data_IF_741550522817
#
_entry.id   IF_741550522817
#
_cell.length_a   1.000
_cell.length_b   1.000
_cell.length_c   1.000
_cell.angle_alpha   90.00
_cell.angle_beta   90.00
_cell.angle_gamma   90.00
#
_symmetry.space_group_name_H-M   'P 1'
#
loop_
_entity.id
_entity.type
_entity.pdbx_description
1 polymer ?
#
# COMPACT_ATOMS: atom_id res chain seq x y z
N UNK A 1 16.67 -19.14 0.81
CA UNK A 1 16.30 -18.47 0.47
C UNK A 1 15.34 -18.00 1.74
N UNK A 2 15.70 -16.90 1.96
CA UNK A 2 14.60 -16.09 2.94
C UNK A 2 15.34 -14.99 3.79
N UNK A 3 16.79 -14.78 3.18
CA UNK A 3 17.23 -13.36 4.23
C UNK A 3 16.54 -12.22 3.45
N UNK A 4 16.11 -11.09 4.03
CA UNK A 4 15.50 -10.10 4.26
C UNK A 4 15.96 -8.62 3.84
N UNK A 5 17.67 -9.05 4.43
CA UNK A 5 18.31 -7.54 4.52
C UNK A 5 17.91 -6.98 5.39
N UNK A 6 18.64 -5.67 5.47
CA UNK A 6 17.65 -4.67 6.57
C UNK A 6 16.44 -4.13 6.03
N UNK A 7 15.50 -4.28 6.73
CA UNK A 7 14.51 -3.66 6.33
C UNK A 7 13.57 -2.64 7.55
N UNK A 8 13.46 -1.42 6.87
CA UNK A 8 12.18 -1.02 8.02
C UNK A 8 11.19 -1.19 8.02
N UNK A 9 10.50 -0.98 8.97
CA UNK A 9 9.18 -1.31 9.72
C UNK A 9 7.69 -1.10 8.67
N UNK A 10 7.73 -0.12 7.63
CA UNK A 10 6.96 -0.57 6.63
C UNK A 10 7.62 -0.87 4.79
N UNK A 11 8.70 -1.73 4.97
CA UNK A 11 8.64 -1.70 3.82
C UNK A 11 9.01 -3.76 3.48
N UNK A 12 8.01 -4.03 4.83
CA UNK A 12 7.68 -5.57 4.71
C UNK A 12 6.31 -5.72 5.32
N UNK A 13 5.73 -6.81 4.91
CA UNK A 13 4.55 -7.34 5.88
C UNK A 13 4.29 -7.25 7.14
N UNK A 14 3.34 -6.25 7.80
CA UNK A 14 3.34 -5.90 9.27
C UNK A 14 3.52 -7.19 10.17
N UNK A 15 3.36 -8.44 9.62
CA UNK A 15 3.19 -9.31 10.53
C UNK A 15 4.71 -9.87 10.81
N UNK A 16 5.18 -10.01 9.51
CA UNK A 16 6.83 -10.24 9.39
C UNK A 16 7.79 -8.84 10.44
N UNK A 17 7.51 -7.83 10.54
CA UNK A 17 7.97 -6.66 11.03
C UNK A 17 8.06 -6.55 12.43
N UNK A 18 6.19 -6.83 12.80
CA UNK A 18 5.88 -6.95 14.30
C UNK A 18 7.03 -8.16 15.16
N UNK A 19 7.05 -9.29 14.53
CA UNK A 19 7.58 -10.11 14.55
C UNK A 19 9.44 -10.00 15.00
N UNK A 20 10.15 -9.58 13.75
CA UNK A 20 10.90 -9.27 14.09
C UNK A 20 12.16 -8.20 14.70
N UNK A 21 10.97 -6.89 14.84
CA UNK A 21 11.15 -5.92 15.75
C UNK A 21 10.86 -6.64 17.41
N UNK A 22 9.54 -7.70 17.50
CA UNK A 22 9.84 -7.83 19.16
C UNK A 22 11.10 -8.85 19.46
N UNK A 23 11.66 -9.65 18.53
CA UNK A 23 12.77 -10.48 19.07
C UNK A 23 14.10 -9.98 19.41
N UNK A 24 15.03 -10.04 20.14
CA UNK A 24 16.27 -10.10 20.61
C UNK A 24 17.15 -10.33 19.01
N UNK A 25 18.25 -9.25 18.75
CA UNK A 25 19.68 -9.88 17.93
C UNK A 25 20.43 -11.41 17.91
N UNK A 26 19.69 -12.17 17.42
CA UNK A 26 19.88 -13.76 17.08
C UNK A 26 19.03 -14.72 17.75
N UNK A 27 17.97 -14.07 17.91
CA UNK A 27 16.48 -14.81 18.64
C UNK A 27 15.45 -15.33 17.52
N UNK A 28 14.71 -16.28 17.64
CA UNK A 28 14.33 -16.56 16.71
C UNK A 28 12.74 -17.33 17.34
N UNK A 29 11.76 -16.50 16.02
CA UNK A 29 10.20 -16.83 16.79
C UNK A 29 9.66 -18.11 17.21
N UNK A 30 8.69 -17.74 17.75
CA UNK A 30 7.96 -19.35 17.42
C UNK A 30 7.12 -19.04 15.84
N UNK A 31 6.70 -20.43 15.37
CA UNK A 31 5.72 -20.18 13.92
C UNK A 31 4.78 -19.29 14.13
N UNK A 32 4.72 -17.90 13.75
CA UNK A 32 3.37 -17.09 13.58
C UNK A 32 2.46 -17.44 12.05
N UNK A 33 1.25 -17.36 12.22
CA UNK A 33 0.10 -17.55 11.23
C UNK A 33 0.75 -16.02 10.55
N UNK A 34 0.74 -16.31 8.87
CA UNK A 34 0.29 -14.89 8.08
C UNK A 34 -0.61 -15.81 7.14
N UNK A 35 -1.44 -14.59 7.12
CA UNK A 35 -2.86 -15.51 6.73
C UNK A 35 -3.03 -16.85 6.34
N UNK A 36 -3.31 -17.41 5.63
CA UNK A 36 -3.29 -19.07 5.56
C UNK A 36 -1.71 -19.55 5.76
N UNK A 37 -0.46 -18.72 5.61
CA UNK A 37 0.73 -19.71 5.82
C UNK A 37 1.66 -19.23 7.03
N UNK A 38 1.88 -20.18 7.22
CA UNK A 38 2.95 -20.11 8.67
C UNK A 38 4.34 -20.01 8.34
N UNK A 39 4.83 -18.94 9.10
CA UNK A 39 6.56 -18.26 8.87
C UNK A 39 7.27 -18.66 10.49
N UNK A 40 8.68 -18.42 10.33
CA UNK A 40 9.34 -18.53 11.57
C UNK A 40 10.43 -17.51 11.10
N UNK A 41 10.53 -16.52 11.84
CA UNK A 41 11.61 -15.57 11.60
C UNK A 41 12.51 -15.70 12.75
N UNK A 42 13.79 -15.07 12.04
CA UNK A 42 15.23 -14.85 13.04
C UNK A 42 15.43 -13.35 12.56
N UNK A 43 15.87 -12.87 13.81
CA UNK A 43 16.15 -11.74 14.06
C UNK A 43 17.75 -11.83 13.94
N UNK A 44 18.82 -11.17 12.97
CA UNK A 44 19.90 -11.69 12.87
C UNK A 44 20.90 -10.47 13.50
N UNK A 45 19.89 -8.95 12.89
CA UNK A 45 21.19 -7.97 14.03
C UNK A 45 20.04 -6.75 13.29
N UNK A 46 20.11 -5.93 14.73
CA UNK A 46 19.41 -4.37 14.67
C UNK A 46 20.68 -3.45 14.10
N UNK A 47 20.35 -3.00 13.49
CA UNK A 47 21.01 -1.15 13.50
C UNK A 47 20.13 -0.21 13.15
N UNK A 48 20.49 0.98 14.22
CA UNK A 48 19.93 2.29 14.49
C UNK A 48 20.42 2.83 12.71
N UNK A 49 19.12 2.64 11.87
CA UNK A 49 18.77 3.86 11.09
C UNK A 49 18.89 5.50 11.79
N UNK A 50 20.21 6.43 11.37
CA UNK A 50 19.46 7.64 12.10
C UNK A 50 18.71 8.15 11.15
N UNK A 51 17.48 8.53 11.89
CA UNK A 51 15.86 9.60 11.60
C UNK A 51 16.28 10.47 10.47
N UNK A 52 15.87 10.82 9.70
CA UNK A 52 16.41 12.22 9.44
C UNK A 52 15.79 13.42 9.61
N UNK A 53 16.60 14.45 9.71
CA UNK A 53 16.06 15.63 10.42
C UNK A 53 14.60 16.33 9.56
N UNK A 54 13.66 16.77 10.74
CA UNK A 54 12.95 17.23 10.20
C UNK A 54 12.97 18.23 9.52
N UNK A 55 13.86 18.91 9.13
CA UNK A 55 14.20 20.04 8.14
C UNK A 55 14.34 19.47 6.87
N UNK A 56 15.04 18.06 6.37
CA UNK A 56 15.15 17.90 5.36
C UNK A 56 14.04 16.91 5.02
N UNK A 57 13.13 16.70 5.61
CA UNK A 57 12.15 15.82 5.46
C UNK A 57 10.74 16.64 5.59
N UNK A 58 10.44 18.24 5.72
CA UNK A 58 9.78 19.17 6.07
C UNK A 58 9.06 19.28 4.92
N UNK A 59 9.36 18.94 3.32
CA UNK A 59 9.08 19.69 2.44
C UNK A 59 8.23 18.35 1.84
N UNK A 60 8.48 17.33 2.05
CA UNK A 60 7.58 16.50 1.20
C UNK A 60 6.81 16.20 2.26
N UNK A 61 6.53 16.23 3.63
CA UNK A 61 5.50 16.13 4.71
C UNK A 61 4.37 17.31 4.33
N UNK A 62 4.84 18.45 4.13
CA UNK A 62 4.28 19.56 3.56
C UNK A 62 3.30 19.51 2.07
N UNK A 63 4.01 18.78 1.31
CA UNK A 63 3.15 17.98 -0.12
C UNK A 63 2.70 17.26 0.02
N UNK A 64 2.38 16.16 1.11
CA UNK A 64 1.35 14.68 1.41
C UNK A 64 0.62 15.50 1.77
N UNK A 65 0.31 16.23 2.82
CA UNK A 65 -0.66 16.88 3.46
C UNK A 65 -1.25 17.60 2.92
N UNK A 66 -0.37 18.49 1.98
CA UNK A 66 -1.67 19.05 1.15
C UNK A 66 -2.47 18.39 0.15
N UNK A 67 -1.93 17.60 -0.54
CA UNK A 67 -2.63 16.58 -1.21
C UNK A 67 -3.84 16.11 -0.53
N UNK A 68 -3.49 15.44 0.02
CA UNK A 68 -4.78 14.50 1.30
C UNK A 68 -5.60 15.66 1.94
N UNK A 69 -5.45 16.66 2.25
CA UNK A 69 -6.26 17.95 2.05
C UNK A 69 -7.16 18.25 1.16
N UNK A 70 -6.40 18.16 -0.30
CA UNK A 70 -7.41 18.20 -1.62
C UNK A 70 -8.15 17.53 -1.36
N UNK A 71 -7.70 16.08 -1.81
CA UNK A 71 -8.44 15.24 -1.70
C UNK A 71 -9.77 15.21 -0.81
N UNK A 72 -9.69 15.39 0.23
CA UNK A 72 -10.37 15.05 1.65
C UNK A 72 -11.57 16.49 1.23
N UNK A 73 -11.12 17.95 0.05
CA UNK A 73 -11.90 18.85 0.13
C UNK A 73 -12.96 18.03 -1.29
N UNK A 74 -11.96 18.08 -1.98
CA UNK A 74 -12.47 17.55 -3.38
C UNK A 74 -13.70 16.26 -3.03
N UNK A 75 -13.53 15.30 -2.08
CA UNK A 75 -14.38 14.63 -1.77
C UNK A 75 -15.95 15.21 -0.88
N UNK A 76 -15.79 16.35 -0.23
CA UNK A 76 -16.91 17.15 0.78
C UNK A 76 -17.81 17.87 -0.58
N UNK A 77 -16.75 18.67 -1.35
CA UNK A 77 -17.48 19.02 -2.43
C UNK A 77 -18.21 18.36 -3.43
N UNK A 78 -17.45 17.26 -4.07
CA UNK A 78 -18.21 15.79 -4.61
C UNK A 78 -19.78 15.90 -3.89
N UNK A 79 -19.67 15.45 -2.64
CA UNK A 79 -20.73 14.71 -1.44
C UNK A 79 -21.57 15.95 -1.42
N UNK A 80 -21.46 17.45 -1.41
CA UNK A 80 -22.44 18.43 -1.38
C UNK A 80 -22.90 18.50 -2.65
N UNK A 81 -22.28 18.29 -3.78
CA UNK A 81 -23.17 18.46 -5.00
C UNK A 81 -23.97 17.30 -5.74
N UNK A 82 -24.59 17.53 -6.96
CA UNK A 82 -25.99 17.02 -7.26
C UNK A 82 -25.00 16.61 -8.88
N UNK A 83 -23.96 16.01 -8.64
CA UNK A 83 -23.32 15.59 -9.84
C UNK A 83 -24.52 15.01 -11.15
N UNK A 84 -25.04 15.44 -12.01
CA UNK A 84 -25.67 15.22 -13.20
C UNK A 84 -24.69 14.87 -14.25
N UNK A 85 -24.13 13.03 -14.18
CA UNK A 85 -23.97 12.64 -15.46
C UNK A 85 -24.79 12.67 -16.87
N UNK A 86 -24.37 13.62 -17.55
CA UNK A 86 -24.96 13.53 -19.15
C UNK A 86 -23.95 12.53 -19.90
N UNK A 87 -23.75 11.43 -19.35
CA UNK A 87 -23.23 10.45 -20.79
C UNK A 87 -24.49 9.97 -21.24
N UNK A 88 -24.73 10.61 -22.51
CA UNK A 88 -25.85 9.74 -23.68
C UNK A 88 -25.18 8.35 -23.67
N UNK A 89 -26.00 7.60 -23.31
CA UNK A 89 -26.13 5.83 -23.35
C UNK A 89 -25.35 5.58 -24.39
N UNK A 90 -23.94 5.25 -24.19
CA UNK A 90 -22.98 3.87 -25.55
C UNK A 90 -24.10 3.57 -26.59
N UNK A 91 -24.52 3.85 -27.15
CA UNK A 91 -25.68 2.87 -27.91
C UNK A 91 -24.83 1.39 -28.32
N UNK A 92 -25.52 0.64 -27.51
CA UNK A 92 -25.25 -1.08 -27.61
C UNK A 92 -25.00 -0.99 -29.17
N UNK A 93 -23.71 -1.52 -29.17
CA UNK A 93 -23.10 -2.27 -30.48
C UNK A 93 -23.80 -3.50 -30.53
N UNK A 94 -25.03 -3.30 -31.65
CA UNK A 94 -25.85 -4.29 -32.10
C UNK A 94 -24.90 -5.69 -32.84
N UNK A 95 -25.09 -6.85 -32.18
CA UNK A 95 -25.59 -8.06 -33.10
C UNK A 95 -25.74 -8.29 -33.92
N UNK A 96 -25.31 -8.24 -35.31
CA UNK A 96 -26.18 -8.89 -36.72
C UNK A 96 -25.44 -9.03 -37.50
N UNK A 97 -24.93 -10.26 -38.20
CA UNK A 97 -23.90 -10.40 -38.97
C UNK A 97 -24.34 -10.57 -40.38
N UNK A 98 -23.38 -10.76 -41.32
CA UNK A 98 -23.28 -11.40 -42.48
C UNK A 98 -21.76 -11.34 -42.94
N UNK A 99 -21.33 -12.58 -43.59
CA UNK A 99 -22.57 -14.46 -44.14
C UNK A 99 -21.42 -15.38 -44.63
N UNK A 100 -22.61 -16.06 -45.15
CA UNK A 100 -21.67 -17.32 -45.52
C UNK A 100 -21.05 -17.47 -46.91
N UNK A 101 -19.63 -17.67 -46.99
CA UNK A 101 -19.49 -18.70 -48.12
C UNK A 101 -19.12 -17.63 -49.20
N UNK A 102 -18.80 -18.33 -50.72
CA UNK A 102 -18.10 -19.88 -50.86
C UNK A 102 -16.66 -20.20 -49.88
#
# INVERSE_FOLDING_TARGET
GGDLGFFAKNAVDKTIAETAFALEPGEISQPVQMGDDWIVVKTEQRRKTPQPKLEDIRADIISYMSYDEIEKLLQSLRNQSQIKLKLAPEAPQGKNGQGQEP
#
